data_IF_638547675664
#
_entry.id   IF_638547675664
#
_cell.length_a   1.000
_cell.length_b   1.000
_cell.length_c   1.000
_cell.angle_alpha   90.00
_cell.angle_beta   90.00
_cell.angle_gamma   90.00
#
_symmetry.space_group_name_H-M   'P 1'
#
loop_
_entity.id
_entity.type
_entity.pdbx_description
1 polymer ?
#
# COMPACT_ATOMS: atom_id res chain seq x y z
N UNK A 1 4.34 -3.18 -6.24
CA UNK A 1 2.78 -2.49 -6.92
C UNK A 1 2.39 -2.48 -6.20
N UNK A 2 1.26 -3.44 -5.18
CA UNK A 2 0.06 -3.42 -4.15
C UNK A 2 0.41 -2.10 -3.02
N UNK A 3 2.08 -2.37 -2.49
CA UNK A 3 2.29 -0.94 -1.54
C UNK A 3 1.93 -0.02 -2.51
N UNK A 4 2.59 0.76 -3.47
CA UNK A 4 2.75 2.14 -3.56
C UNK A 4 1.65 2.03 -4.22
N UNK A 5 0.99 1.68 -4.74
CA UNK A 5 -0.68 2.08 -5.53
C UNK A 5 -1.47 2.28 -4.61
N UNK A 6 -1.81 1.13 -3.90
CA UNK A 6 -2.46 0.83 -2.54
C UNK A 6 -2.49 1.33 -0.84
N UNK A 7 -1.12 1.60 -0.77
CA UNK A 7 -0.88 1.71 0.34
C UNK A 7 -0.88 0.59 1.17
N UNK A 8 -0.95 -0.77 0.88
CA UNK A 8 -1.46 -2.17 1.56
C UNK A 8 -0.61 -1.54 2.88
N UNK A 9 -0.69 -2.29 4.08
CA UNK A 9 0.53 -3.08 4.90
C UNK A 9 1.17 -4.39 4.57
N UNK A 10 2.25 -5.10 4.82
CA UNK A 10 2.70 -5.73 4.40
C UNK A 10 2.32 -7.16 4.79
N UNK A 11 1.55 -7.17 6.05
CA UNK A 11 0.76 -8.24 6.32
C UNK A 11 -0.38 -8.55 5.84
N UNK A 12 -1.27 -7.28 4.99
CA UNK A 12 -2.76 -7.49 4.40
C UNK A 12 -2.04 -7.84 3.04
N UNK A 13 -0.98 -7.86 2.51
CA UNK A 13 -0.16 -7.96 1.18
C UNK A 13 -0.13 -9.60 1.06
N UNK A 14 0.87 -9.69 2.39
CA UNK A 14 1.35 -11.58 2.96
C UNK A 14 0.10 -12.62 2.97
N UNK A 15 -1.16 -12.04 3.44
CA UNK A 15 -2.79 -13.01 3.11
C UNK A 15 -3.39 -12.91 1.92
N UNK A 16 -2.91 -11.72 1.02
CA UNK A 16 -4.35 -12.09 0.21
C UNK A 16 -3.99 -13.40 -0.57
N UNK A 17 -5.28 -13.70 -1.03
CA UNK A 17 -5.33 -15.03 -1.29
C UNK A 17 -6.23 -14.81 -2.88
N UNK A 18 -6.43 -15.68 -4.29
CA UNK A 18 -6.72 -15.74 -5.20
C UNK A 18 -8.36 -15.09 -5.21
N UNK A 19 -9.01 -15.57 -4.17
CA UNK A 19 -10.77 -15.62 -4.13
C UNK A 19 -10.69 -13.62 -3.57
N UNK A 20 -9.38 -12.98 -3.54
CA UNK A 20 -9.59 -11.44 -2.79
C UNK A 20 -9.49 -10.40 -4.27
N UNK A 21 -9.21 -11.21 -5.51
CA UNK A 21 -9.54 -10.47 -6.64
C UNK A 21 -10.44 -11.03 -7.38
N UNK A 22 -11.62 -9.95 -7.83
CA UNK A 22 -12.39 -10.03 -8.13
C UNK A 22 -12.83 -9.74 -10.05
N UNK A 23 -11.89 -10.19 -10.93
CA UNK A 23 -11.26 -10.32 -12.24
C UNK A 23 -12.32 -9.57 -13.24
N UNK A 24 -13.59 -9.59 -12.59
CA UNK A 24 -15.02 -9.76 -13.67
C UNK A 24 -15.84 -8.20 -13.25
N UNK A 25 -15.34 -7.50 -12.30
CA UNK A 25 -15.64 -6.37 -11.51
C UNK A 25 -14.59 -5.92 -11.73
N UNK A 26 -13.44 -6.23 -11.98
CA UNK A 26 -11.86 -5.15 -11.73
C UNK A 26 -11.92 -4.79 -10.13
N UNK A 27 -11.58 -5.78 -9.35
CA UNK A 27 -11.96 -5.24 -7.78
C UNK A 27 -11.19 -6.02 -6.97
N UNK A 28 -9.99 -5.22 -6.27
CA UNK A 28 -9.07 -6.44 -5.23
C UNK A 28 -9.88 -5.82 -4.12
N UNK A 29 -10.43 -6.73 -2.85
CA UNK A 29 -10.99 -6.54 -1.74
C UNK A 29 -9.84 -7.13 -1.09
N UNK A 30 -9.68 -6.47 0.04
CA UNK A 30 -8.58 -6.76 1.53
C UNK A 30 -9.05 -6.76 2.39
N UNK A 31 -9.68 -8.07 2.62
CA UNK A 31 -10.37 -8.85 3.76
C UNK A 31 -9.78 -8.22 5.16
N UNK A 32 -10.66 -8.09 6.10
CA UNK A 32 -10.37 -8.28 7.49
C UNK A 32 -9.32 -7.03 8.02
N UNK A 33 -9.43 -5.72 7.77
CA UNK A 33 -8.47 -4.70 7.94
C UNK A 33 -8.61 -4.13 9.51
N UNK A 34 -7.58 -3.82 9.72
CA UNK A 34 -7.61 -2.79 11.21
C UNK A 34 -9.15 -2.12 12.04
N UNK A 35 -9.58 -2.67 12.17
CA UNK A 35 -10.94 -2.31 12.64
C UNK A 35 -12.36 -3.19 12.59
N UNK A 36 -12.04 -3.83 11.77
CA UNK A 36 -12.83 -5.35 11.19
C UNK A 36 -13.88 -4.71 10.06
N UNK A 37 -13.31 -3.48 9.07
CA UNK A 37 -13.57 -3.38 7.80
C UNK A 37 -13.01 -4.05 6.74
N UNK A 38 -13.61 -4.62 5.74
CA UNK A 38 -13.53 -5.08 4.38
C UNK A 38 -13.45 -3.83 3.37
N UNK A 39 -12.55 -3.44 2.88
CA UNK A 39 -12.12 -2.61 1.59
C UNK A 39 -11.84 -3.04 0.22
N UNK A 40 -12.44 -2.67 -0.71
CA UNK A 40 -12.46 -2.81 -1.69
C UNK A 40 -11.69 -1.51 -2.84
N UNK A 41 -11.56 -2.14 -3.87
CA UNK A 41 -10.07 -0.84 -4.91
C UNK A 41 -10.53 -0.97 -6.11
N UNK A 42 -11.17 -0.37 -6.81
CA UNK A 42 -10.83 -1.01 -8.12
C UNK A 42 -9.13 -1.15 -8.83
N UNK A 43 -9.26 -2.39 -9.14
CA UNK A 43 -8.00 -3.02 -9.84
C UNK A 43 -7.22 -2.60 -10.68
N UNK A 44 -6.58 -1.37 -10.17
CA UNK A 44 -5.37 -0.50 -11.31
C UNK A 44 -5.22 -1.85 -12.42
N UNK A 45 -4.79 -1.24 -14.13
CA UNK A 45 -4.28 -2.46 -14.79
C UNK A 45 -2.92 -2.48 -14.64
N UNK A 46 -1.96 -1.41 -14.01
CA UNK A 46 -0.69 -1.96 -13.89
C UNK A 46 -0.46 -2.89 -12.62
N UNK A 47 -1.39 -3.39 -11.69
CA UNK A 47 -1.67 -4.19 -10.96
C UNK A 47 -1.82 -5.11 -11.18
N UNK A 48 -3.32 -4.88 -11.92
CA UNK A 48 -3.79 -6.62 -12.50
C UNK A 48 -2.74 -7.27 -13.66
N UNK A 49 -1.96 -6.57 -14.40
CA UNK A 49 -1.03 -7.33 -15.20
C UNK A 49 -0.23 -7.43 -14.30
N UNK A 50 0.92 -6.78 -13.97
CA UNK A 50 1.83 -7.36 -12.78
C UNK A 50 1.24 -8.96 -11.86
N UNK A 51 0.01 -8.66 -11.19
CA UNK A 51 -0.38 -9.75 -10.99
C UNK A 51 -0.48 -11.29 -12.27
N UNK A 52 -0.79 -11.19 -13.51
CA UNK A 52 -1.10 -11.91 -13.98
C UNK A 52 0.40 -12.83 -14.55
N UNK A 53 1.49 -11.83 -14.45
CA UNK A 53 2.79 -12.07 -14.94
C UNK A 53 3.12 -13.00 -13.71
N UNK A 54 3.24 -12.50 -12.52
CA UNK A 54 4.13 -13.61 -11.30
C UNK A 54 2.70 -15.08 -11.61
N UNK A 55 1.54 -14.66 -11.86
CA UNK A 55 0.41 -15.83 -11.74
C UNK A 55 0.81 -16.75 -12.57
N UNK A 56 1.34 -16.15 -13.70
CA UNK A 56 1.94 -17.34 -14.81
C UNK A 56 3.64 -17.92 -14.97
N UNK A 57 4.42 -16.73 -14.42
CA UNK A 57 5.71 -17.71 -14.40
C UNK A 57 6.43 -17.05 -13.30
N UNK A 58 5.42 -16.79 -11.88
CA UNK A 58 6.68 -16.67 -10.60
C UNK A 58 6.32 -17.78 -9.46
N UNK A 59 4.55 -17.59 -9.34
CA UNK A 59 4.11 -18.23 -8.50
C UNK A 59 3.78 -19.83 -8.44
N UNK A 60 4.24 -20.67 -7.13
CA UNK A 60 4.42 -22.30 -7.42
C UNK A 60 3.25 -22.75 -7.73
N UNK A 61 3.21 -24.11 -8.26
CA UNK A 61 1.87 -24.98 -8.44
C UNK A 61 1.60 -26.07 -7.28
N UNK A 62 0.27 -25.33 -6.64
CA UNK A 62 0.05 -25.91 -5.14
C UNK A 62 -1.71 -25.21 -5.33
N UNK A 63 -2.22 -25.68 -4.60
CA UNK A 63 -3.88 -25.76 -3.71
C UNK A 63 -3.61 -24.89 -2.91
N UNK A 64 -2.83 -24.35 -2.11
CA UNK A 64 -2.92 -23.54 -1.29
C UNK A 64 -3.37 -22.04 -2.27
N UNK A 65 -4.53 -20.90 -1.74
CA UNK A 65 -5.35 -20.24 -2.27
C UNK A 65 -4.20 -18.86 -2.03
N UNK A 66 -3.52 -19.05 -1.32
CA UNK A 66 -2.41 -17.35 -1.13
C UNK A 66 -1.73 -16.88 -2.75
N UNK A 67 -1.97 -15.64 -2.27
CA UNK A 67 -1.40 -15.03 -3.95
C UNK A 67 0.71 -15.00 -3.92
N UNK A 68 0.68 -15.10 -2.88
CA UNK A 68 2.19 -14.51 -2.75
C UNK A 68 3.40 -15.38 -1.83
N UNK A 69 3.89 -16.42 -2.67
CA UNK A 69 5.15 -16.93 -2.56
C UNK A 69 6.54 -16.91 -1.96
N UNK A 70 7.56 -17.32 -1.44
CA UNK A 70 8.33 -17.68 -1.01
C UNK A 70 9.41 -17.96 -2.59
N UNK A 71 10.04 -17.61 -3.58
CA UNK A 71 10.87 -17.71 -4.84
C UNK A 71 11.51 -19.28 -4.08
N UNK A 72 12.21 -19.38 -3.26
CA UNK A 72 13.04 -20.25 -2.77
C UNK A 72 12.47 -21.14 -2.22
N UNK A 73 12.56 -22.37 -2.18
CA UNK A 73 12.54 -23.75 -0.77
C UNK A 73 12.52 -23.19 0.41
N UNK A 74 11.71 -23.80 1.44
CA UNK A 74 10.19 -23.96 1.23
C UNK A 74 9.37 -23.04 0.42
N UNK A 75 8.75 -23.65 -0.87
CA UNK A 75 7.90 -22.40 -1.44
C UNK A 75 6.59 -22.33 -0.87
N UNK A 76 6.62 -22.02 0.39
CA UNK A 76 5.53 -21.65 1.20
C UNK A 76 5.31 -20.02 1.01
N UNK A 77 3.83 -19.67 1.73
CA UNK A 77 3.54 -18.12 1.70
C UNK A 77 4.41 -17.61 2.15
N UNK A 78 4.51 -16.06 1.39
CA UNK A 78 5.36 -15.06 1.90
C UNK A 78 4.66 -14.23 3.21
N UNK A 79 5.79 -13.71 3.84
CA UNK A 79 5.56 -13.09 5.34
C UNK A 79 5.92 -11.45 5.22
N UNK A 80 4.47 -10.74 5.89
CA UNK A 80 4.98 -9.28 5.87
C UNK A 80 6.57 -9.19 6.15
N UNK A 81 7.22 -9.36 6.98
CA UNK A 81 8.72 -9.65 7.40
C UNK A 81 9.21 -9.77 6.41
N UNK A 82 9.14 -11.09 5.40
CA UNK A 82 10.14 -11.26 4.19
C UNK A 82 9.74 -9.86 2.75
N UNK A 83 8.16 -9.43 3.07
CA UNK A 83 7.98 -8.27 2.02
C UNK A 83 8.68 -6.96 2.67
N UNK A 84 9.12 -6.63 3.48
CA UNK A 84 9.59 -5.83 4.07
C UNK A 84 11.18 -5.79 3.73
N UNK A 85 11.97 -6.93 4.07
CA UNK A 85 13.41 -7.37 4.04
C UNK A 85 13.14 -7.06 2.22
N UNK A 86 12.51 -7.45 1.22
CA UNK A 86 12.70 -7.28 -0.21
C UNK A 86 12.64 -5.43 -0.31
N UNK A 87 11.22 -5.25 0.13
CA UNK A 87 11.40 -3.76 -0.32
C UNK A 87 12.56 -3.36 0.41
N UNK A 88 13.21 -3.43 1.46
CA UNK A 88 14.62 -2.99 2.15
C UNK A 88 15.86 -2.99 0.94
N UNK A 89 15.83 -4.12 0.32
CA UNK A 89 16.49 -4.55 -0.55
C UNK A 89 16.53 -3.73 -1.54
N UNK A 90 15.27 -3.38 -2.54
CA UNK A 90 15.16 -3.06 -3.16
C UNK A 90 15.54 -1.24 -3.34
N UNK A 91 15.44 -0.42 -2.19
CA UNK A 91 15.57 0.74 -2.00
C UNK A 91 17.32 1.17 -1.58
N UNK A 92 17.78 -0.12 -1.16
CA UNK A 92 19.33 -0.32 -1.06
C UNK A 92 19.77 -0.35 -2.56
N UNK A 93 19.28 -0.93 -3.21
CA UNK A 93 19.76 -1.31 -5.01
C UNK A 93 19.72 -0.39 -5.86
N UNK A 94 18.74 0.99 -5.39
CA UNK A 94 18.46 2.12 -5.66
C UNK A 94 18.99 3.34 -5.09
N UNK A 95 19.61 3.01 -3.96
CA UNK A 95 20.69 4.08 -3.35
C UNK A 95 19.57 5.01 -2.50
N UNK A 96 18.22 4.49 -2.46
CA UNK A 96 17.48 5.44 -1.46
C UNK A 96 17.92 5.28 -0.12
N UNK A 97 18.05 6.21 0.42
CA UNK A 97 18.16 6.58 1.85
C UNK A 97 17.21 6.81 2.32
N UNK A 98 16.43 5.86 3.23
CA UNK A 98 15.40 6.18 4.23
C UNK A 98 16.01 5.97 5.67
N UNK A 99 15.39 6.66 6.82
CA UNK A 99 15.76 6.34 7.83
C UNK A 99 15.50 4.84 8.40
N UNK A 100 14.16 4.31 7.92
CA UNK A 100 13.38 3.43 8.03
C UNK A 100 13.08 2.46 6.90
N UNK A 101 13.65 2.11 6.28
CA UNK A 101 13.38 0.74 5.27
C UNK A 101 12.74 -0.25 5.19
N UNK A 102 11.52 -0.34 4.14
CA UNK A 102 10.34 -1.59 4.30
C UNK A 102 8.99 -1.02 4.03
N UNK A 103 7.99 -2.28 4.31
CA UNK A 103 7.00 -2.10 3.37
C UNK A 103 6.00 -0.87 3.99
N UNK A 104 6.54 -0.48 4.97
CA UNK A 104 5.82 0.87 5.73
C UNK A 104 6.08 2.12 4.91
N UNK A 105 7.81 2.23 4.49
CA UNK A 105 8.07 2.93 3.42
C UNK A 105 7.63 3.33 2.14
N UNK A 106 6.99 2.61 1.56
CA UNK A 106 6.06 2.98 0.42
C UNK A 106 4.80 2.74 0.80
N UNK A 107 4.41 2.38 2.00
CA UNK A 107 2.79 2.84 2.12
C UNK A 107 3.33 4.68 2.81
N UNK A 108 3.80 5.00 3.57
CA UNK A 108 3.94 6.40 3.56
C UNK A 108 4.19 7.50 2.17
N UNK A 109 4.59 6.74 0.96
CA UNK A 109 4.52 7.60 0.15
C UNK A 109 3.54 7.52 -0.64
N UNK A 110 2.54 6.73 -0.29
CA UNK A 110 0.98 6.48 -1.51
C UNK A 110 0.53 7.41 -0.27
N UNK A 111 -0.05 7.52 0.92
CA UNK A 111 -0.41 8.18 1.50
C UNK A 111 0.13 9.95 1.61
N UNK A 112 1.34 10.02 1.41
CA UNK A 112 1.85 11.52 1.31
C UNK A 112 1.57 11.78 -0.33
N UNK A 113 1.76 10.90 -1.53
CA UNK A 113 0.77 11.58 -2.53
C UNK A 113 -0.70 11.73 -2.87
N UNK A 114 -1.46 10.87 -1.71
CA UNK A 114 -3.20 11.45 -1.32
C UNK A 114 -2.86 12.75 -0.44
N UNK A 115 -2.18 13.26 0.10
CA UNK A 115 -1.76 14.19 0.93
C UNK A 115 -1.78 15.43 -0.30
N UNK A 116 -0.69 15.52 -0.93
CA UNK A 116 0.10 16.46 -2.18
C UNK A 116 -1.43 16.27 -3.01
N UNK A 117 -2.09 16.06 -3.05
CA UNK A 117 -3.37 15.84 -3.98
C UNK A 117 -4.51 16.42 -3.23
N UNK A 118 -4.17 16.94 -2.18
CA UNK A 118 -5.40 17.67 -1.19
C UNK A 118 -6.46 16.81 -0.98
N UNK A 119 -5.93 15.42 -0.89
CA UNK A 119 -7.47 14.72 -0.21
C UNK A 119 -7.59 14.90 1.01
N UNK A 120 -9.38 14.94 1.66
CA UNK A 120 -9.28 15.23 2.92
C UNK A 120 -8.64 13.86 4.05
N UNK A 121 -8.38 14.26 4.78
CA UNK A 121 -7.65 13.15 6.06
C UNK A 121 -8.06 12.60 6.30
N UNK A 122 -9.62 12.45 6.70
CA UNK A 122 -10.66 11.28 6.68
C UNK A 122 -10.77 10.31 6.08
N UNK A 123 -10.42 11.19 4.39
CA UNK A 123 -10.87 10.17 3.12
C UNK A 123 -9.25 9.48 3.08
N UNK A 124 -8.47 9.72 3.19
CA UNK A 124 -7.45 9.14 3.26
C UNK A 124 -7.21 8.13 4.50
N UNK A 125 -7.59 8.03 5.51
CA UNK A 125 -7.58 7.36 6.59
C UNK A 125 -8.54 6.17 6.71
N UNK A 126 -9.44 6.70 5.94
CA UNK A 126 -10.64 5.48 5.71
C UNK A 126 -9.66 4.27 4.33
N UNK A 127 -9.29 5.51 3.03
CA UNK A 127 -8.78 4.95 2.08
C UNK A 127 -7.39 3.86 2.58
N UNK A 128 -7.05 4.02 3.13
CA UNK A 128 -5.43 3.42 3.68
C UNK A 128 -6.06 2.26 4.91
N UNK A 129 -6.86 2.36 5.51
CA UNK A 129 -7.76 1.51 6.43
C UNK A 129 -7.03 2.02 8.23
N UNK A 130 -7.26 2.97 8.29
CA UNK A 130 -6.75 3.56 10.00
C UNK A 130 -7.65 3.09 10.71
N UNK A 131 -7.87 2.86 11.78
CA UNK A 131 -8.96 2.54 13.19
C UNK A 131 -9.25 4.04 13.87
N UNK A 132 -8.26 4.93 13.99
CA UNK A 132 -7.70 6.56 14.59
C UNK A 132 -7.99 7.22 13.77
N UNK A 133 -8.25 8.32 13.76
CA UNK A 133 -7.77 9.86 13.80
C UNK A 133 -6.07 10.28 13.69
N UNK A 134 -5.97 9.72 15.06
CA UNK A 134 -4.37 9.45 15.61
C UNK A 134 -3.25 8.66 14.81
N UNK A 135 -3.62 8.24 13.98
CA UNK A 135 -3.24 7.01 12.56
C UNK A 135 -2.87 7.95 11.54
N UNK A 136 -3.53 9.35 11.27
CA UNK A 136 -3.66 9.97 10.14
C UNK A 136 -3.23 11.14 10.98
N UNK A 137 -3.33 11.30 11.96
CA UNK A 137 -2.38 12.70 13.07
C UNK A 137 -0.82 12.73 12.63
N UNK A 138 -0.22 11.40 12.41
CA UNK A 138 1.28 11.72 11.57
C UNK A 138 1.40 12.21 10.85
N UNK A 139 0.73 12.56 9.89
CA UNK A 139 0.48 13.02 8.66
C UNK A 139 0.12 14.65 8.91
N UNK A 140 -0.96 15.19 9.55
CA UNK A 140 -1.09 16.77 9.74
C UNK A 140 0.22 17.60 9.98
N UNK A 141 1.28 16.95 10.60
CA UNK A 141 2.44 18.07 10.45
C UNK A 141 2.71 18.14 9.01
N UNK A 142 2.53 17.30 8.56
CA UNK A 142 2.42 17.72 6.85
C UNK A 142 1.62 18.62 5.93
N UNK A 143 0.76 18.29 6.41
CA UNK A 143 -0.58 19.10 6.08
C UNK A 143 -0.57 20.30 6.26
N UNK A 144 0.30 21.16 7.64
CA UNK A 144 0.45 22.38 8.45
C UNK A 144 1.50 22.72 7.49
N UNK A 145 2.47 22.11 7.02
CA UNK A 145 3.55 22.84 5.91
C UNK A 145 2.39 23.80 5.26
N UNK A 146 1.46 22.84 3.88
CA UNK A 146 0.53 23.11 3.13
C UNK A 146 -0.21 24.70 3.84
N UNK A 147 -0.68 24.62 5.00
CA UNK A 147 -1.45 25.10 5.73
C UNK A 147 -1.09 26.36 5.96
N UNK A 148 0.15 26.41 6.30
CA UNK A 148 1.63 27.21 6.26
C UNK A 148 1.75 28.39 5.64
N UNK A 149 1.83 27.90 4.13
CA UNK A 149 1.96 28.47 2.75
C UNK A 149 0.92 29.39 2.70
N UNK A 150 -0.70 28.86 3.08
CA UNK A 150 -1.61 29.42 3.19
C UNK A 150 -2.07 30.50 3.49
N UNK A 151 -1.47 30.21 5.16
CA UNK A 151 -1.13 31.18 6.01
C UNK A 151 -0.40 33.10 5.45
N UNK A 152 0.71 32.13 4.76
CA UNK A 152 1.90 33.20 4.68
C UNK A 152 1.95 33.51 3.33
N UNK A 153 0.95 33.35 2.20
CA UNK A 153 0.94 34.05 0.93
C UNK A 153 0.09 34.11 0.00
N UNK A 154 -1.06 35.03 0.13
CA UNK A 154 -1.70 35.48 -1.35
C UNK A 154 -3.48 35.16 -1.44
N UNK A 155 -4.25 35.61 -0.24
CA UNK A 155 -5.29 35.27 0.06
C UNK A 155 -6.25 36.72 -0.48
N UNK A 156 -5.74 37.21 -0.74
CA UNK A 156 -5.73 39.03 -1.21
C UNK A 156 -4.77 39.72 -1.81
N UNK A 157 -5.21 39.45 -3.23
CA UNK A 157 -4.71 40.93 -4.14
C UNK A 157 -5.70 40.74 -5.67
N UNK A 158 -6.45 41.69 -6.19
CA UNK A 158 -7.19 42.25 -6.82
C UNK A 158 -5.95 42.95 -7.74
#
# INVERSE_FOLDING_TARGET
>A
MLLVTYGLRGYEVAHLRLDDIDWQREQLRIPDRKAGHCTAYPLAAVVGEAIIDYLKQGRPATEDRHLFFRSVAPRVPITSAAISSAVSAYLQQADIRVHRGGSHTLRHTCVQRLIDAEFPLKTIGDYVGHRSPDSTAIYTKVALACLREVAMGDGEAL
#
